data_IF_595506107215
#
_entry.id   IF_595506107215
#
_cell.length_a   1.000
_cell.length_b   1.000
_cell.length_c   1.000
_cell.angle_alpha   90.00
_cell.angle_beta   90.00
_cell.angle_gamma   90.00
#
_symmetry.space_group_name_H-M   'P 1'
#
loop_
_entity.id
_entity.type
_entity.pdbx_description
1 polymer ?
#
# COMPACT_ATOMS: atom_id res chain seq x y z
N UNK A 1 -19.64 4.62 1.62
CA UNK A 1 -18.70 4.93 0.46
C UNK A 1 -17.25 4.71 1.53
N UNK A 2 -17.05 5.85 2.50
CA UNK A 2 -16.18 5.50 3.54
C UNK A 2 -16.21 4.50 4.50
N UNK A 3 -16.83 3.52 4.87
CA UNK A 3 -16.83 2.03 5.53
C UNK A 3 -16.06 1.39 4.67
N UNK A 4 -16.83 1.38 3.57
CA UNK A 4 -16.35 0.47 2.36
C UNK A 4 -14.36 0.49 1.96
N UNK A 5 -14.18 1.92 2.15
CA UNK A 5 -12.78 2.22 1.74
C UNK A 5 -12.00 1.83 2.98
N UNK A 6 -12.48 1.85 4.22
CA UNK A 6 -11.33 1.61 5.89
C UNK A 6 -11.52 -0.12 5.44
N UNK A 7 -12.41 -0.44 5.39
CA UNK A 7 -12.71 -2.18 5.88
C UNK A 7 -11.99 -2.79 4.33
N UNK A 8 -11.78 -2.13 3.04
CA UNK A 8 -10.72 -2.81 1.94
C UNK A 8 -9.65 -2.43 2.16
N UNK A 9 -9.35 -0.70 2.80
CA UNK A 9 -8.08 -0.63 3.35
C UNK A 9 -6.98 -1.40 4.49
N UNK A 10 -8.28 -2.41 5.23
CA UNK A 10 -7.59 -3.60 6.32
C UNK A 10 -7.16 -4.40 5.37
N UNK A 11 -8.05 -4.41 4.84
CA UNK A 11 -7.25 -6.13 3.88
C UNK A 11 -6.47 -5.82 3.36
N UNK A 12 -6.48 -4.56 2.82
CA UNK A 12 -5.01 -4.60 1.64
C UNK A 12 -3.92 -4.61 2.57
N UNK A 13 -3.97 -4.08 3.72
CA UNK A 13 -2.62 -4.32 4.45
C UNK A 13 -2.22 -5.31 5.18
N UNK A 14 -3.54 -6.59 5.25
CA UNK A 14 -3.00 -7.74 5.68
C UNK A 14 -2.46 -8.09 4.27
N UNK A 15 -2.73 -7.74 3.19
CA UNK A 15 -2.54 -8.55 1.54
C UNK A 15 -0.92 -7.98 1.61
N UNK A 16 -0.64 -6.66 1.82
CA UNK A 16 0.61 -6.50 1.69
C UNK A 16 1.69 -6.75 3.20
N UNK A 17 0.97 -7.09 4.12
CA UNK A 17 2.09 -7.99 5.39
C UNK A 17 2.29 -9.75 4.65
N UNK A 18 1.08 -10.40 4.18
CA UNK A 18 1.38 -11.84 3.23
C UNK A 18 2.56 -11.51 1.89
N UNK A 19 2.17 -10.39 1.08
CA UNK A 19 3.61 -10.24 -0.12
C UNK A 19 4.48 -10.20 0.99
N UNK A 20 4.39 -9.31 1.70
CA UNK A 20 5.93 -9.34 1.92
C UNK A 20 6.37 -10.34 2.94
N UNK A 21 5.95 -11.39 3.57
CA UNK A 21 6.08 -12.69 4.12
C UNK A 21 6.47 -14.04 3.19
N UNK A 22 5.68 -13.62 1.91
CA UNK A 22 6.33 -14.27 1.27
C UNK A 22 7.29 -13.90 0.12
N UNK A 23 7.64 -12.34 0.17
CA UNK A 23 9.26 -12.06 -0.73
C UNK A 23 10.57 -12.62 0.41
N UNK A 24 9.90 -12.54 1.70
CA UNK A 24 10.99 -13.12 2.81
C UNK A 24 11.23 -14.53 2.82
N UNK A 25 9.85 -15.28 2.77
CA UNK A 25 10.40 -16.54 2.73
C UNK A 25 10.54 -17.39 1.33
N UNK A 26 10.13 -16.61 -0.11
CA UNK A 26 10.74 -17.44 -1.29
C UNK A 26 11.93 -16.84 -1.53
N UNK A 27 12.69 -17.72 -2.24
CA UNK A 27 13.89 -17.49 -2.80
C UNK A 27 13.69 -17.01 -4.39
N UNK A 28 12.37 -17.30 -4.94
CA UNK A 28 12.75 -16.48 -6.44
C UNK A 28 11.51 -15.46 -6.18
N UNK A 29 11.10 -14.57 -4.92
CA UNK A 29 10.43 -13.53 -4.46
C UNK A 29 8.36 -13.51 -5.11
N UNK A 30 8.08 -12.56 -4.88
CA UNK A 30 6.27 -12.67 -5.43
C UNK A 30 6.05 -12.84 -7.08
N UNK A 31 5.49 -13.57 -7.58
CA UNK A 31 5.23 -13.97 -8.78
C UNK A 31 4.35 -12.65 -9.47
N UNK A 32 5.62 -12.06 -10.48
CA UNK A 32 4.47 -10.81 -11.64
C UNK A 32 3.28 -10.85 -11.17
N UNK A 33 2.55 -11.92 -11.40
CA UNK A 33 0.84 -11.19 -11.98
C UNK A 33 1.05 -11.04 -10.23
N UNK A 34 0.98 -11.88 -9.21
CA UNK A 34 0.70 -11.52 -7.95
C UNK A 34 0.71 -9.98 -7.56
N UNK A 35 2.42 -9.60 -8.01
CA UNK A 35 2.65 -8.63 -7.49
C UNK A 35 2.01 -7.53 -8.30
N UNK A 36 1.71 -7.84 -9.37
CA UNK A 36 0.75 -6.18 -10.42
C UNK A 36 -0.68 -6.74 -9.82
N UNK A 37 -1.38 -7.66 -9.14
CA UNK A 37 -2.61 -7.52 -8.59
C UNK A 37 -2.63 -7.05 -7.16
N UNK A 38 -1.65 -6.89 -6.54
CA UNK A 38 -1.48 -6.37 -4.75
C UNK A 38 -1.40 -4.63 -5.20
N UNK A 39 -0.15 -4.39 -6.83
CA UNK A 39 -0.15 -3.09 -6.62
C UNK A 39 -1.40 -2.54 -7.12
N UNK A 40 -1.61 -2.80 -8.19
CA UNK A 40 -3.30 -2.41 -8.54
C UNK A 40 -4.04 -1.97 -7.76
N UNK A 41 -4.47 -2.87 -6.54
CA UNK A 41 -5.48 -2.89 -5.66
C UNK A 41 -5.19 -2.01 -4.94
N UNK A 42 -4.14 -1.52 -4.04
CA UNK A 42 -3.70 -0.23 -3.47
C UNK A 42 -3.69 0.92 -4.75
N UNK A 43 -3.32 1.03 -5.69
CA UNK A 43 -3.34 1.86 -6.68
C UNK A 43 -5.40 2.43 -6.62
N UNK A 44 -6.08 1.42 -6.80
CA UNK A 44 -7.80 1.48 -7.04
C UNK A 44 -7.83 1.74 -5.21
N UNK A 45 -7.42 1.94 -4.46
CA UNK A 45 -7.49 2.10 -3.19
C UNK A 45 -7.38 3.32 -2.83
N UNK A 46 -6.27 3.91 -3.27
CA UNK A 46 -5.54 5.37 -3.28
C UNK A 46 -6.55 6.51 -3.94
N UNK A 47 -7.11 5.89 -5.24
CA UNK A 47 -7.64 6.80 -6.14
C UNK A 47 -9.11 6.47 -5.28
N UNK A 48 -9.69 5.84 -4.81
CA UNK A 48 -10.92 5.93 -3.68
C UNK A 48 -11.00 6.93 -2.68
N UNK A 49 -9.41 6.37 -2.06
CA UNK A 49 -9.47 7.34 -1.10
C UNK A 49 -9.06 8.92 -1.36
N UNK A 50 -8.24 9.39 -2.02
CA UNK A 50 -8.98 10.55 -3.38
C UNK A 50 -10.27 11.23 -3.62
N UNK A 51 -11.02 10.54 -4.14
CA UNK A 51 -12.33 10.96 -4.44
C UNK A 51 -13.22 11.48 -3.12
N UNK A 52 -13.06 10.22 -2.39
CA UNK A 52 -13.29 10.61 -0.94
C UNK A 52 -13.13 11.70 -0.03
N UNK A 53 -11.95 11.64 -0.36
CA UNK A 53 -11.09 13.28 0.47
C UNK A 53 -12.03 14.45 -0.20
N UNK A 54 -11.86 14.32 -1.48
CA UNK A 54 -12.76 15.52 -2.32
C UNK A 54 -13.80 15.65 -1.87
N UNK A 55 -15.14 14.99 -1.90
CA UNK A 55 -16.36 14.86 -1.58
C UNK A 55 -16.30 15.19 -0.35
N UNK A 56 -15.81 14.87 1.10
CA UNK A 56 -16.17 14.69 2.20
C UNK A 56 -15.43 16.29 2.46
N UNK A 57 -14.50 16.50 2.27
CA UNK A 57 -13.64 17.80 2.61
C UNK A 57 -13.16 17.25 4.04
N UNK A 58 -12.23 16.82 4.36
CA UNK A 58 -11.98 16.53 5.58
C UNK A 58 -11.31 17.27 6.45
N UNK A 59 -10.94 17.41 7.43
CA UNK A 59 -9.94 18.26 8.63
C UNK A 59 -8.47 18.61 7.71
N UNK A 60 -7.57 19.18 7.73
CA UNK A 60 -6.15 19.53 7.40
C UNK A 60 -5.64 18.41 8.22
N UNK A 61 -5.77 17.68 8.89
CA UNK A 61 -4.63 16.46 9.74
C UNK A 61 -4.92 15.44 8.55
N UNK A 62 -6.13 15.38 7.72
CA UNK A 62 -6.10 14.14 6.69
C UNK A 62 -5.57 14.25 5.43
N UNK A 63 -4.36 15.13 5.09
CA UNK A 63 -3.61 15.72 3.91
C UNK A 63 -2.39 15.00 3.88
N UNK A 64 -2.10 14.29 5.36
CA UNK A 64 -1.04 13.87 5.29
C UNK A 64 -1.46 12.11 5.05
N UNK A 65 -2.39 11.63 5.08
CA UNK A 65 -2.80 10.36 4.64
C UNK A 65 -2.45 9.64 3.59
N UNK A 66 -3.41 10.33 2.12
CA UNK A 66 -3.10 10.48 1.18
C UNK A 66 -1.65 10.17 0.52
N UNK A 67 -1.01 11.57 1.12
CA UNK A 67 0.32 11.59 0.57
C UNK A 67 1.15 10.67 1.22
N UNK A 68 1.16 9.50 2.51
CA UNK A 68 1.41 8.39 2.56
C UNK A 68 1.89 7.67 1.83
N UNK A 69 0.18 7.20 1.73
CA UNK A 69 0.05 5.93 0.81
C UNK A 69 0.28 6.18 -1.04
N UNK A 70 0.02 7.34 -1.35
CA UNK A 70 0.85 7.67 -2.74
C UNK A 70 2.40 7.18 -2.45
N UNK A 71 3.14 7.72 -1.16
CA UNK A 71 4.51 7.54 -1.44
C UNK A 71 4.66 5.95 -1.15
N UNK A 72 3.81 5.21 -0.18
CA UNK A 72 4.02 4.01 -0.31
C UNK A 72 4.17 3.08 -1.67
N UNK A 73 3.06 3.18 -2.20
CA UNK A 73 2.44 2.82 -3.92
C UNK A 73 3.76 2.75 -4.42
N UNK A 74 4.11 3.78 -4.77
CA UNK A 74 5.26 4.56 -5.50
C UNK A 74 6.78 3.73 -4.99
N UNK A 75 6.83 3.59 -4.27
CA UNK A 75 8.17 2.76 -3.22
C UNK A 75 7.34 1.10 -3.67
N UNK A 76 6.34 0.89 -3.36
CA UNK A 76 5.93 -0.50 -4.00
C UNK A 76 6.03 -0.71 -5.95
N UNK A 77 6.18 -0.02 -6.88
CA UNK A 77 6.30 0.42 -8.33
C UNK A 77 7.38 0.30 -8.36
N UNK A 78 8.32 1.13 -7.74
CA UNK A 78 9.72 1.33 -8.30
C UNK A 78 10.26 -0.15 -7.37
N UNK A 79 10.22 -0.27 -5.93
CA UNK A 79 11.26 -0.78 -5.55
C UNK A 79 10.98 -2.73 -5.37
N UNK A 80 10.35 -2.54 -5.95
CA UNK A 80 9.15 -4.34 -6.42
C UNK A 80 9.81 -4.45 -7.45
N UNK A 81 10.19 -3.61 -8.10
CA UNK A 81 10.18 -4.47 -9.71
C UNK A 81 10.86 -5.43 -9.76
N UNK A 82 10.30 -6.75 -10.75
CA UNK A 82 10.95 -7.71 -11.31
C UNK A 82 12.48 -7.95 -11.48
N UNK A 83 12.78 -7.02 -12.19
CA UNK A 83 13.98 -6.71 -12.35
C UNK A 83 15.29 -5.81 -11.07
N UNK A 84 14.61 -5.87 -10.57
CA UNK A 84 15.65 -5.13 -9.05
C UNK A 84 16.03 -6.58 -8.45
N UNK A 85 17.40 -6.38 -7.60
CA UNK A 85 17.70 -7.45 -6.93
C UNK A 85 16.62 -7.80 -5.72
N UNK A 86 16.78 -9.21 -5.14
CA UNK A 86 16.11 -9.31 -4.06
C UNK A 86 16.33 -8.51 -2.77
N UNK A 87 17.09 -8.20 -2.75
CA UNK A 87 17.65 -7.40 -1.23
C UNK A 87 16.48 -5.84 -1.47
N UNK A 88 16.50 -5.43 -2.77
CA UNK A 88 15.98 -3.86 -2.98
C UNK A 88 14.37 -4.15 -3.12
N UNK A 89 13.92 -5.50 -3.46
CA UNK A 89 12.57 -6.05 -3.43
C UNK A 89 11.55 -5.67 -2.01
N UNK A 90 12.77 -6.97 -1.05
CA UNK A 90 12.37 -6.69 -0.24
C UNK A 90 12.37 -5.92 0.85
N UNK A 91 13.37 -4.82 0.78
CA UNK A 91 13.35 -3.77 1.24
C UNK A 91 11.89 -2.71 0.79
N UNK A 92 11.94 -2.58 -0.18
CA UNK A 92 10.37 -2.03 -1.13
C UNK A 92 9.37 -2.72 -0.16
N UNK A 93 9.09 -4.12 -0.09
CA UNK A 93 7.74 -4.81 0.73
C UNK A 93 7.88 -4.16 1.90
N UNK A 94 8.84 -4.40 2.62
CA UNK A 94 9.19 -3.66 3.81
C UNK A 94 8.56 -2.22 4.27
N UNK A 95 9.44 -1.71 3.90
CA UNK A 95 9.07 -0.39 3.60
C UNK A 95 7.88 0.29 3.14
N UNK A 96 7.37 0.03 2.36
CA UNK A 96 5.82 -0.14 1.54
C UNK A 96 4.69 -0.31 2.93
N UNK A 97 4.81 -1.92 3.31
CA UNK A 97 4.16 -1.99 4.85
C UNK A 97 3.86 -1.12 5.95
N UNK A 98 4.60 -1.26 6.07
CA UNK A 98 5.21 0.04 7.58
C UNK A 98 4.33 1.33 7.01
N UNK A 99 4.62 1.82 5.83
CA UNK A 99 4.44 3.19 5.64
C UNK A 99 2.46 2.78 5.39
N UNK A 100 1.88 1.62 4.85
CA UNK A 100 0.68 1.44 5.05
C UNK A 100 0.07 1.77 6.24
N UNK A 101 0.64 0.60 7.26
CA UNK A 101 -0.10 0.80 8.72
C UNK A 101 0.42 2.34 9.38
N UNK A 102 1.28 3.10 8.82
CA UNK A 102 1.23 4.25 9.47
C UNK A 102 0.47 4.87 8.97
N UNK A 103 0.14 4.98 7.68
CA UNK A 103 -1.12 5.59 6.93
C UNK A 103 -2.39 5.56 7.15
N UNK A 104 -2.51 3.64 7.80
CA UNK A 104 -3.84 4.10 8.50
C UNK A 104 -4.21 4.18 9.65
N UNK A 105 -3.28 3.86 10.41
CA UNK A 105 -3.04 4.92 11.66
C UNK A 105 -3.23 5.97 12.14
N UNK A 106 -2.85 6.91 11.09
CA UNK A 106 -2.77 8.58 11.01
C UNK A 106 -4.51 9.28 10.88
N UNK A 107 -4.88 7.76 10.23
CA UNK A 107 -6.61 7.91 9.69
C UNK A 107 -7.72 8.19 10.97
N UNK A 108 -6.84 6.91 11.94
CA UNK A 108 -8.00 6.73 12.95
C UNK A 108 -7.51 7.59 14.24
N UNK A 109 -6.60 8.28 14.12
CA UNK A 109 -6.02 9.28 15.12
C UNK A 109 -6.64 11.01 15.47
#
# INVERSE_FOLDING_TARGET
MGHVHMIFGVILIILAILATAWEIAAQRGLPRALRGVVIGLFDLQVLLGIITWIVRRPNWSFVFHPIIMIVAVIILHVMTSPSATRSRRLTGWIVATVLFIIGAAIYHA
#
